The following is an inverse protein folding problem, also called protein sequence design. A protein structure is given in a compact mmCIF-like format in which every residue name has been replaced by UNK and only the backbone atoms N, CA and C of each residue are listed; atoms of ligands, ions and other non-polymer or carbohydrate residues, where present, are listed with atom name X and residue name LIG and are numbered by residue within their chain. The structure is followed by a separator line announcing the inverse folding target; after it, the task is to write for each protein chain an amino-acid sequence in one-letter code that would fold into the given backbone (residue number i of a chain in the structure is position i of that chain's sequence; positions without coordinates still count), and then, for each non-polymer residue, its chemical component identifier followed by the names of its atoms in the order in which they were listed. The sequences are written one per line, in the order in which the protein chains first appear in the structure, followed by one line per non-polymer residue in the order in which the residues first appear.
data_IF_547753899432
#
_entry.id   IF_547753899432
#
_cell.length_a   1.000
_cell.length_b   1.000
_cell.length_c   1.000
_cell.angle_alpha   90.00
_cell.angle_beta   90.00
_cell.angle_gamma   90.00
#
_symmetry.space_group_name_H-M   'P 1'
#
loop_
_entity.id
_entity.type
_entity.pdbx_description
1 polymer ?
#
# COMPACT_ATOMS: atom_id res chain seq x y z
N UNK A 1 30.46 14.00 29.88
CA UNK A 1 30.27 12.74 29.35
C UNK A 1 28.97 13.09 28.68
N UNK A 2 29.44 12.88 27.64
CA UNK A 2 28.47 13.69 26.26
C UNK A 2 28.73 12.00 25.31
N UNK A 3 27.88 11.33 25.97
CA UNK A 3 27.68 9.91 24.44
C UNK A 3 26.11 9.87 24.36
N UNK A 4 25.75 10.71 24.08
CA UNK A 4 23.74 10.84 24.17
C UNK A 4 23.67 11.73 23.17
N UNK A 5 24.52 11.63 22.03
CA UNK A 5 24.01 12.70 20.97
C UNK A 5 23.54 12.38 19.70
N UNK A 6 24.05 11.37 19.00
CA UNK A 6 23.45 10.69 17.78
C UNK A 6 22.91 9.11 18.02
N UNK A 7 21.67 8.86 18.05
CA UNK A 7 21.29 7.64 17.84
C UNK A 7 20.56 8.09 16.36
N UNK A 8 21.60 7.83 15.37
CA UNK A 8 20.75 8.09 14.30
C UNK A 8 19.43 7.96 14.32
N UNK A 9 17.80 8.65 14.36
CA UNK A 9 16.60 7.78 14.20
C UNK A 9 16.45 7.03 12.95
N UNK A 10 16.67 5.93 13.20
CA UNK A 10 16.20 4.69 12.18
C UNK A 10 15.09 5.54 11.57
N UNK A 11 15.03 5.44 10.27
CA UNK A 11 13.78 5.38 9.62
C UNK A 11 13.24 4.39 8.90
N UNK A 12 11.43 4.58 8.66
CA UNK A 12 10.91 3.15 8.05
C UNK A 12 10.74 3.75 6.24
N UNK A 13 10.79 3.19 5.50
CA UNK A 13 10.37 3.44 4.13
C UNK A 13 9.27 3.51 3.82
N UNK A 14 8.30 4.22 3.39
CA UNK A 14 6.56 3.53 3.07
C UNK A 14 6.55 3.57 1.64
N UNK A 15 6.06 2.29 1.10
CA UNK A 15 6.41 1.95 -0.16
C UNK A 15 4.48 1.66 -0.67
N UNK A 16 4.28 1.93 -2.08
CA UNK A 16 3.18 1.43 -2.73
C UNK A 16 4.15 0.25 -3.57
N UNK A 17 3.24 -1.19 -3.46
CA UNK A 17 3.85 -2.23 -3.95
C UNK A 17 2.39 -2.28 -5.34
N UNK A 18 2.78 -2.95 -5.89
CA UNK A 18 1.53 -3.68 -7.00
C UNK A 18 1.63 -5.28 -7.61
N UNK A 19 0.34 -5.75 -7.57
CA UNK A 19 0.19 -7.33 -7.53
C UNK A 19 -0.21 -7.37 -8.62
N UNK A 20 0.16 -8.62 -9.29
CA UNK A 20 -0.95 -9.08 -10.82
C UNK A 20 -2.02 -9.42 -10.42
N UNK A 21 -3.27 -9.11 -11.13
CA UNK A 21 -4.41 -10.54 -11.16
C UNK A 21 -4.15 -11.14 -12.43
N UNK A 22 -4.96 -12.30 -12.47
CA UNK A 22 -5.35 -12.77 -13.97
C UNK A 22 -5.23 -11.84 -14.56
N UNK A 23 -4.42 -11.70 -16.06
CA UNK A 23 -4.84 -10.86 -17.19
C UNK A 23 -4.28 -9.48 -17.56
N UNK A 24 -3.13 -9.02 -16.48
CA UNK A 24 -2.64 -7.84 -15.81
C UNK A 24 -1.33 -7.63 -16.48
N UNK A 25 -1.08 -6.84 -17.09
CA UNK A 25 0.39 -6.46 -17.61
C UNK A 25 1.30 -6.33 -16.81
N UNK A 26 1.94 -4.61 -17.19
CA UNK A 26 2.30 -3.60 -15.90
C UNK A 26 1.64 -2.65 -16.28
N UNK A 27 1.29 -1.72 -15.09
CA UNK A 27 0.24 -0.50 -15.40
C UNK A 27 0.60 0.34 -16.50
N UNK A 28 -0.03 0.76 -17.21
CA UNK A 28 -0.21 1.42 -18.38
C UNK A 28 -0.04 2.86 -18.09
N UNK A 29 1.00 4.13 -18.27
CA UNK A 29 0.20 5.48 -17.54
C UNK A 29 -0.86 5.86 -18.85
N UNK A 30 -0.51 5.43 -19.49
CA UNK A 30 -1.27 6.16 -21.04
C UNK A 30 -2.74 5.49 -20.78
N UNK A 31 -2.69 4.04 -20.43
CA UNK A 31 -4.45 3.44 -20.57
C UNK A 31 -4.71 3.23 -18.84
N UNK A 32 -5.41 4.56 -18.31
CA UNK A 32 -5.94 3.88 -16.96
C UNK A 32 -7.09 2.78 -16.84
N UNK A 33 -7.00 2.21 -17.94
CA UNK A 33 -8.20 1.03 -17.62
C UNK A 33 -7.70 -0.05 -17.53
N UNK A 34 -5.70 -0.27 -17.87
CA UNK A 34 -4.69 -1.02 -17.63
C UNK A 34 -4.65 -1.07 -16.47
N UNK A 35 -4.90 -0.31 -15.29
CA UNK A 35 -4.52 0.04 -14.07
C UNK A 35 -5.53 -0.90 -13.52
N UNK A 36 -6.81 -0.95 -13.69
CA UNK A 36 -7.71 -1.67 -13.17
C UNK A 36 -7.40 -2.99 -12.91
N UNK A 37 -6.25 -3.51 -14.02
CA UNK A 37 -6.23 -5.27 -13.50
C UNK A 37 -5.66 -5.46 -12.57
N UNK A 38 -4.59 -4.32 -11.72
CA UNK A 38 -3.64 -4.51 -10.40
C UNK A 38 -4.19 -4.65 -8.92
N UNK A 39 -3.33 -5.01 -8.10
CA UNK A 39 -4.00 -4.93 -7.03
C UNK A 39 -2.86 -4.21 -5.97
N UNK A 40 -3.45 -3.05 -5.93
CA UNK A 40 -2.32 -2.34 -4.68
C UNK A 40 -2.25 -2.23 -3.27
N UNK A 41 -1.55 -2.19 -2.49
CA UNK A 41 -1.16 -2.40 -1.30
C UNK A 41 -0.30 -1.36 -0.93
N UNK A 42 -0.46 -0.66 0.73
CA UNK A 42 0.90 0.08 1.12
C UNK A 42 1.36 -0.77 1.89
N UNK A 43 2.65 -0.55 1.82
CA UNK A 43 3.80 -1.65 2.95
C UNK A 43 4.56 -0.58 3.57
N UNK A 44 4.65 -0.94 4.70
CA UNK A 44 5.61 0.17 5.53
C UNK A 44 6.95 -0.92 5.95
N UNK A 45 7.93 -0.51 5.10
CA UNK A 45 9.04 -1.58 5.82
C UNK A 45 9.89 -0.96 6.46
N UNK A 46 10.27 -1.59 7.45
CA UNK A 46 11.28 -1.32 8.67
C UNK A 46 12.26 -2.28 8.66
N UNK A 47 13.58 -1.32 8.66
CA UNK A 47 15.02 -2.42 9.22
C UNK A 47 15.43 -2.73 10.14
N UNK A 48 15.69 -3.84 10.94
CA UNK A 48 15.59 -4.07 12.06
C UNK A 48 17.33 -3.82 12.65
N UNK A 49 17.57 -4.00 13.57
CA UNK A 49 19.63 -3.47 13.85
C UNK A 49 20.41 -4.43 13.36
N UNK A 50 20.51 -5.41 13.01
CA UNK A 50 20.97 -6.52 12.54
C UNK A 50 21.08 -6.47 10.62
N UNK A 51 20.05 -5.51 10.10
CA UNK A 51 19.85 -5.78 9.00
C UNK A 51 18.52 -6.23 8.17
N UNK A 52 17.67 -6.94 9.05
CA UNK A 52 16.35 -7.68 8.75
C UNK A 52 15.46 -6.79 8.05
N UNK A 53 15.40 -6.97 7.11
CA UNK A 53 13.55 -5.99 6.66
C UNK A 53 13.00 -6.89 7.13
N UNK A 54 11.61 -6.18 7.86
CA UNK A 54 10.42 -6.44 8.49
C UNK A 54 9.60 -5.78 7.79
N UNK A 55 8.42 -6.30 7.59
CA UNK A 55 7.36 -5.61 6.42
C UNK A 55 5.72 -5.83 7.12
N UNK A 56 4.94 -4.80 7.11
CA UNK A 56 3.72 -4.74 7.53
C UNK A 56 3.08 -4.24 6.03
N UNK A 57 1.97 -4.81 5.94
CA UNK A 57 0.97 -4.39 4.65
C UNK A 57 -0.49 -4.18 4.85
N UNK A 58 -0.68 -3.02 4.17
CA UNK A 58 -2.43 -2.69 4.28
C UNK A 58 -2.80 -2.73 2.96
N UNK A 59 -3.91 -3.09 2.63
CA UNK A 59 -4.65 -3.16 1.39
C UNK A 59 -6.18 -3.61 1.83
N UNK A 60 -7.18 -2.95 0.43
CA UNK A 60 -8.08 -2.89 0.35
C UNK A 60 -8.48 -4.09 -0.32
N UNK A 61 -9.60 -5.28 0.16
CA UNK A 61 -9.73 -6.45 -0.26
C UNK A 61 -11.05 -6.60 -0.61
N UNK A 62 -11.66 -7.07 -1.06
CA UNK A 62 -13.11 -7.38 -1.73
C UNK A 62 -13.70 -8.61 -1.43
N UNK A 63 -14.62 -8.62 -0.51
CA UNK A 63 -14.58 -9.91 -0.21
C UNK A 63 -16.49 -9.86 -0.83
N UNK A 64 -17.01 -11.14 -2.34
CA UNK A 64 -18.44 -11.39 -2.58
C UNK A 64 -19.02 -12.20 -1.17
N UNK A 65 -20.61 -10.89 -0.61
CA UNK A 65 -21.04 -11.55 0.29
C UNK A 65 -22.22 -12.04 -0.25
N UNK A 66 -22.86 -13.03 -0.32
CA UNK A 66 -23.75 -13.80 -1.10
C UNK A 66 -25.21 -13.17 -0.53
N UNK A 67 -26.33 -13.46 -0.88
CA UNK A 67 -27.80 -12.87 -0.57
C UNK A 67 -27.72 -13.76 0.40
N UNK A 68 -28.52 -12.92 1.61
CA UNK A 68 -28.71 -13.87 3.11
C UNK A 68 -29.99 -12.66 3.44
N UNK A 69 -31.26 -13.92 3.63
CA UNK A 69 -32.36 -13.18 3.84
C UNK A 69 -32.74 -12.24 2.84
N UNK A 70 -33.44 -11.20 3.81
CA UNK A 70 -33.88 -9.68 3.13
C UNK A 70 -32.83 -8.94 2.39
N UNK A 71 -30.98 -9.54 2.92
CA UNK A 71 -30.21 -8.50 2.21
C UNK A 71 -29.54 -9.45 1.03
N UNK A 72 -29.91 -8.59 -0.47
CA UNK A 72 -29.32 -8.72 -1.42
C UNK A 72 -27.41 -9.21 -1.73
N UNK A 73 -27.40 -10.07 -2.59
CA UNK A 73 -25.89 -10.04 -2.66
C UNK A 73 -25.01 -9.03 -3.20
N UNK A 74 -23.70 -8.48 -2.06
CA UNK A 74 -23.23 -7.02 -2.47
C UNK A 74 -21.76 -7.87 -2.34
N UNK A 75 -20.41 -6.48 -2.23
CA UNK A 75 -19.56 -6.27 -1.95
C UNK A 75 -18.58 -5.70 -0.91
N UNK A 76 -18.53 -6.55 0.20
CA UNK A 76 -17.74 -6.28 1.13
C UNK A 76 -16.41 -6.00 0.71
N UNK A 77 -15.62 -4.34 1.24
CA UNK A 77 -14.47 -4.00 1.46
C UNK A 77 -14.01 -4.23 2.66
N UNK A 78 -12.99 -5.06 2.76
CA UNK A 78 -12.06 -5.38 3.95
C UNK A 78 -11.03 -4.97 3.97
N UNK A 79 -10.15 -3.97 4.99
CA UNK A 79 -9.06 -3.82 5.20
C UNK A 79 -8.25 -4.82 5.99
N UNK A 80 -7.40 -5.64 5.20
CA UNK A 80 -6.61 -6.54 5.10
C UNK A 80 -5.28 -6.07 5.94
N UNK A 81 -4.74 -6.54 6.80
CA UNK A 81 -3.66 -6.33 7.71
C UNK A 81 -2.69 -7.60 7.74
N UNK A 82 -1.61 -7.94 7.01
CA UNK A 82 -0.45 -8.59 7.08
C UNK A 82 0.79 -8.34 8.08
N UNK A 83 1.10 -9.17 8.81
CA UNK A 83 2.45 -8.35 9.89
C UNK A 83 3.21 -9.54 10.52
N UNK A 84 4.46 -9.93 10.68
CA UNK A 84 5.48 -10.05 9.06
C UNK A 84 5.15 -10.30 7.97
N UNK A 85 5.34 -9.58 6.90
CA UNK A 85 5.30 -10.55 5.73
C UNK A 85 6.34 -10.34 4.54
N UNK A 86 6.87 -11.53 3.90
CA UNK A 86 7.74 -11.28 2.82
C UNK A 86 7.05 -11.09 1.60
N UNK A 87 7.18 -9.76 1.33
CA UNK A 87 6.78 -9.19 -0.41
C UNK A 87 8.10 -10.42 -0.91
N UNK A 88 8.99 -9.90 -1.01
CA UNK A 88 10.19 -10.76 -1.99
C UNK A 88 9.64 -11.88 -2.41
N UNK A 89 8.94 -12.84 -1.91
CA UNK A 89 8.88 -14.05 -2.08
C UNK A 89 7.61 -14.04 -3.00
N UNK A 90 6.39 -13.05 -3.44
CA UNK A 90 5.73 -13.31 -4.03
C UNK A 90 5.68 -13.22 -5.63
N UNK A 91 5.42 -14.79 -6.28
CA UNK A 91 5.56 -14.81 -7.51
C UNK A 91 4.51 -13.53 -8.26
N UNK A 92 3.21 -12.65 -7.55
CA UNK A 92 2.28 -11.93 -8.18
C UNK A 92 2.94 -10.58 -7.97
N UNK A 93 4.17 -10.41 -6.72
CA UNK A 93 4.38 -8.68 -6.94
C UNK A 93 5.16 -8.50 -7.79
N UNK A 94 4.88 -7.39 -8.53
CA UNK A 94 5.20 -6.80 -9.61
C UNK A 94 6.26 -5.61 -9.15
N UNK A 95 6.79 -5.33 -8.05
CA UNK A 95 7.48 -4.52 -7.36
C UNK A 95 6.44 -3.80 -6.77
N UNK A 96 7.13 -2.06 -6.48
CA UNK A 96 6.48 -0.98 -5.57
C UNK A 96 7.56 0.05 -5.78
N UNK A 97 6.76 1.38 -5.42
CA UNK A 97 7.62 2.19 -5.13
C UNK A 97 7.68 2.68 -4.02
N UNK A 98 9.00 3.38 -3.75
CA UNK A 98 9.02 4.24 -2.42
C UNK A 98 8.21 5.65 -2.40
N UNK A 99 7.23 5.75 -1.23
CA UNK A 99 6.91 7.14 -1.67
C UNK A 99 6.93 8.28 -0.40
N UNK A 100 7.78 7.91 0.49
CA UNK A 100 8.18 8.23 1.81
C UNK A 100 8.87 7.84 2.86
N UNK A 101 9.28 8.59 3.89
CA UNK A 101 9.28 7.90 5.01
C UNK A 101 9.10 8.21 6.10
N UNK A 102 8.99 7.61 7.65
CA UNK A 102 8.54 7.86 8.45
C UNK A 102 10.09 7.77 9.35
N UNK A 103 9.90 7.87 10.97
CA UNK A 103 10.53 7.99 11.97
C UNK A 103 9.93 6.14 12.18
N UNK A 104 10.51 5.56 12.79
CA UNK A 104 10.88 3.93 13.54
C UNK A 104 9.64 4.57 14.64
N UNK A 105 9.44 5.67 15.47
CA UNK A 105 8.67 5.78 16.32
C UNK A 105 7.09 6.19 16.17
N UNK A 106 7.28 6.45 14.71
CA UNK A 106 5.72 7.09 14.26
C UNK A 106 4.83 5.43 13.46
N UNK A 107 5.57 4.27 13.65
CA UNK A 107 4.78 3.19 13.00
C UNK A 107 3.87 2.91 13.75
N UNK A 108 3.48 2.79 14.88
CA UNK A 108 2.46 3.07 15.84
C UNK A 108 1.29 3.79 15.01
N UNK A 109 1.51 4.89 14.84
CA UNK A 109 0.62 6.25 14.69
C UNK A 109 0.40 5.77 13.37
N UNK A 110 1.27 4.99 12.56
CA UNK A 110 1.06 4.76 10.65
C UNK A 110 -0.44 3.86 10.91
N UNK A 111 0.18 2.63 11.87
CA UNK A 111 -0.83 1.50 12.14
C UNK A 111 -2.26 1.88 12.12
N UNK A 112 -2.09 3.07 13.34
CA UNK A 112 -3.55 3.71 13.98
C UNK A 112 -4.38 4.29 12.92
N UNK A 113 -3.57 5.22 12.20
CA UNK A 113 -3.71 6.49 11.21
C UNK A 113 -4.75 5.57 10.31
N UNK A 114 -4.18 3.88 9.74
CA UNK A 114 -4.69 3.56 8.59
C UNK A 114 -5.87 2.74 9.08
N UNK A 115 -5.76 2.05 9.86
CA UNK A 115 -6.87 1.43 11.10
C UNK A 115 -8.48 2.63 10.90
N UNK A 116 -8.46 3.90 11.11
CA UNK A 116 -9.33 4.54 11.39
C UNK A 116 -9.65 5.10 10.07
N UNK A 117 -9.25 4.02 8.91
CA UNK A 117 -10.33 3.93 7.87
C UNK A 117 -11.20 2.94 7.48
N UNK A 118 -11.15 2.08 8.85
CA UNK A 118 -11.95 1.08 8.53
C UNK A 118 -13.35 1.05 9.84
N UNK A 119 -14.10 0.31 9.87
CA UNK A 119 -14.98 0.00 11.31
C UNK A 119 -14.84 -1.51 11.59
N UNK A 120 -14.81 -1.69 13.06
CA UNK A 120 -14.62 -3.24 13.14
C UNK A 120 -16.07 -3.44 13.41
N UNK A 121 -16.78 -4.14 12.09
CA UNK A 121 -18.13 -5.12 12.36
C UNK A 121 -17.48 -6.59 12.42
N UNK A 122 -18.61 -7.08 13.37
CA UNK A 122 -18.53 -8.99 13.71
C UNK A 122 -17.16 -9.31 13.31
N UNK A 123 -16.00 -8.66 13.92
CA UNK A 123 -14.55 -9.20 14.04
C UNK A 123 -13.74 -9.07 12.77
N UNK A 124 -14.47 -7.86 11.92
CA UNK A 124 -13.76 -7.67 10.53
C UNK A 124 -13.46 -6.18 10.64
N UNK A 125 -12.63 -5.52 9.86
CA UNK A 125 -12.15 -4.21 9.68
C UNK A 125 -13.05 -4.04 8.33
N UNK A 126 -14.19 -3.64 8.28
CA UNK A 126 -14.80 -3.35 6.91
C UNK A 126 -14.50 -1.48 6.66
N UNK A 127 -13.80 -1.31 5.43
CA UNK A 127 -13.34 -0.27 5.56
C UNK A 127 -14.54 0.63 4.84
N UNK A 128 -14.46 1.57 5.67
CA UNK A 128 -16.12 3.14 5.34
C UNK A 128 -15.69 3.77 4.61
N UNK A 129 -16.76 3.00 3.39
CA UNK A 129 -17.20 4.25 2.31
C UNK A 129 -19.11 3.95 1.83
N UNK A 130 -19.36 5.45 1.29
CA UNK A 130 -20.91 5.61 0.91
C UNK A 130 -21.26 5.05 -0.12
N UNK A 131 -19.88 4.59 -1.38
CA UNK A 131 -20.32 4.24 -1.98
C UNK A 131 -19.44 2.90 -2.81
N UNK A 132 -20.25 1.94 -2.93
CA UNK A 132 -19.70 0.26 -3.40
C UNK A 132 -18.94 0.23 -4.95
N UNK A 133 -19.65 1.19 -5.52
CA UNK A 133 -19.40 1.12 -7.23
C UNK A 133 -18.62 1.40 -7.94
N UNK A 134 -17.89 2.54 -7.15
CA UNK A 134 -16.26 3.46 -7.63
C UNK A 134 -15.27 2.90 -6.40
N UNK A 135 -15.84 2.60 -5.31
CA UNK A 135 -14.68 1.94 -4.55
C UNK A 135 -13.98 0.74 -4.71
N UNK A 136 -12.77 0.79 -4.45
CA UNK A 136 -11.80 -0.34 -4.85
C UNK A 136 -9.82 0.08 -4.13
N UNK A 137 -9.42 -1.00 -4.38
CA UNK A 137 -7.74 -1.14 -3.84
C UNK A 137 -6.95 -0.09 -4.49
N UNK A 138 -7.54 0.39 -5.74
CA UNK A 138 -6.70 1.39 -6.06
C UNK A 138 -7.05 2.94 -5.29
N UNK A 139 -8.61 3.01 -5.06
CA UNK A 139 -8.82 4.41 -4.77
C UNK A 139 -8.79 4.50 -3.24
N UNK A 140 -8.79 3.37 -2.52
CA UNK A 140 -8.34 3.34 -0.89
C UNK A 140 -6.77 3.82 -0.85
N UNK A 141 -6.09 3.08 -1.75
CA UNK A 141 -4.41 3.55 -1.75
C UNK A 141 -4.32 5.03 -1.81
N UNK A 142 -5.08 5.82 -3.32
CA UNK A 142 -4.81 7.00 -3.09
C UNK A 142 -5.39 7.89 -2.21
N UNK A 143 -6.24 7.79 -1.57
CA UNK A 143 -7.22 8.21 -0.45
C UNK A 143 -5.98 8.53 0.60
N UNK A 144 -5.49 6.67 1.12
CA UNK A 144 -4.49 6.92 2.11
C UNK A 144 -3.26 7.71 1.45
N UNK A 145 -3.17 8.02 0.74
CA UNK A 145 -1.65 8.67 0.66
C UNK A 145 -1.98 10.35 0.41
N UNK A 146 -3.12 10.48 -0.12
CA UNK A 146 -3.27 11.97 -0.06
C UNK A 146 -4.00 12.77 0.87
N UNK A 147 -4.90 11.80 1.48
CA UNK A 147 -5.62 12.14 2.83
C UNK A 147 -4.91 11.94 4.20
N UNK A 148 -4.04 11.26 4.24
CA UNK A 148 -3.55 10.29 5.28
C UNK A 148 -1.88 10.63 5.57
N UNK A 149 -1.20 10.19 4.47
CA UNK A 149 0.06 10.38 4.47
C UNK A 149 0.36 12.11 3.89
N UNK A 150 0.28 12.30 3.22
CA UNK A 150 1.15 13.46 2.41
C UNK A 150 0.85 14.87 3.88
N UNK A 151 -0.21 14.66 4.22
CA UNK A 151 -0.70 15.76 5.26
C UNK A 151 -0.16 15.96 6.81
N UNK A 152 0.92 14.27 6.69
CA UNK A 152 1.67 14.49 7.92
C UNK A 152 2.79 14.51 7.59
N UNK A 153 3.60 14.35 6.27
CA UNK A 153 4.90 14.35 5.79
C UNK A 153 5.58 12.97 5.56
N UNK A 154 4.82 12.05 5.94
CA UNK A 154 4.89 10.53 5.47
C UNK A 154 5.30 10.04 4.18
N UNK A 155 4.80 11.17 3.67
CA UNK A 155 4.87 10.80 1.73
C UNK A 155 4.99 12.18 0.98
N UNK A 156 5.97 12.01 -0.45
CA UNK A 156 6.03 12.95 -0.99
C UNK A 156 4.97 14.04 -1.67
N UNK A 157 4.73 15.05 -1.14
CA UNK A 157 3.66 15.99 -1.45
C UNK A 157 3.55 16.61 -2.51
N UNK A 158 4.29 15.81 -3.71
CA UNK A 158 3.98 15.66 -5.24
C UNK A 158 3.14 14.60 -5.64
N UNK A 159 2.73 14.12 -4.89
CA UNK A 159 1.63 12.45 -5.12
C UNK A 159 0.34 13.03 -4.69
N UNK A 160 -0.66 13.81 -5.51
CA UNK A 160 -1.79 14.29 -5.94
C UNK A 160 -2.69 13.50 -5.96
N UNK A 161 -2.35 12.39 -6.81
CA UNK A 161 -2.79 10.93 -7.02
C UNK A 161 -2.76 9.72 -7.76
N UNK A 162 -3.52 8.78 -7.89
CA UNK A 162 -2.37 7.88 -8.09
C UNK A 162 -1.71 7.73 -9.91
N UNK A 163 -2.70 8.67 -10.66
CA UNK A 163 -1.90 9.36 -12.02
C UNK A 163 -0.35 9.51 -11.59
N UNK A 164 -0.18 10.16 -10.73
CA UNK A 164 1.16 10.62 -10.59
C UNK A 164 2.32 9.39 -10.27
N UNK A 165 1.90 8.61 -9.69
CA UNK A 165 3.13 7.27 -9.13
C UNK A 165 2.49 6.19 -10.30
N UNK A 166 1.65 6.03 -11.03
CA UNK A 166 1.52 5.40 -12.33
C UNK A 166 3.04 4.85 -12.69
N UNK A 167 3.60 6.09 -13.64
CA UNK A 167 5.02 5.92 -14.72
C UNK A 167 5.83 4.89 -13.71
N UNK A 168 6.14 5.85 -12.21
CA UNK A 168 7.47 4.85 -11.03
C UNK A 168 7.13 3.26 -11.28
N UNK A 169 5.89 3.28 -10.99
CA UNK A 169 4.84 1.57 -10.62
C UNK A 169 5.75 1.03 -11.83
N UNK A 170 5.53 1.55 -12.92
CA UNK A 170 5.51 0.89 -14.01
C UNK A 170 7.10 1.06 -14.57
N UNK A 171 8.22 1.48 -13.90
CA UNK A 171 9.81 1.48 -13.83
C UNK A 171 9.98 0.26 -12.89
N UNK A 172 9.14 -0.18 -12.15
CA UNK A 172 9.44 -0.75 -10.70
C UNK A 172 8.99 -1.80 -11.16
N UNK A 173 7.98 -2.34 -12.13
CA UNK A 173 7.23 -3.72 -12.71
C UNK A 173 8.19 -3.86 -13.55
N UNK A 174 8.72 -3.17 -14.63
CA UNK A 174 9.49 -3.54 -15.67
C UNK A 174 11.03 -3.91 -15.28
N UNK A 175 11.82 -2.97 -13.93
CA UNK A 175 12.75 -3.55 -13.68
C UNK A 175 12.67 -4.99 -12.72
N UNK A 176 11.52 -5.13 -12.40
CA UNK A 176 11.32 -6.90 -11.22
C UNK A 176 11.17 -7.41 -12.15
N UNK A 177 10.32 -7.59 -13.37
CA UNK A 177 10.16 -8.47 -14.40
C UNK A 177 11.71 -8.91 -15.17
N UNK A 178 12.67 -8.01 -15.02
CA UNK A 178 14.02 -7.90 -15.72
C UNK A 178 14.81 -8.77 -14.57
N UNK A 179 14.75 -8.66 -13.66
CA UNK A 179 15.82 -9.28 -12.31
C UNK A 179 15.04 -10.30 -11.92
N UNK A 180 13.81 -10.76 -11.83
CA UNK A 180 13.16 -12.42 -11.92
C UNK A 180 12.98 -11.68 -10.00
N UNK A 181 13.04 -10.91 -9.73
CA UNK A 181 12.45 -10.23 -8.03
C UNK A 181 11.60 -9.11 -7.63
N UNK A 182 11.08 -8.69 -6.96
CA UNK A 182 10.88 -7.86 -6.75
C UNK A 182 11.68 -6.84 -6.69
N UNK A 183 11.39 -5.55 -7.04
CA UNK A 183 12.10 -4.21 -6.92
C UNK A 183 11.63 -3.34 -6.52
N UNK A 184 12.21 -2.42 -5.65
CA UNK A 184 11.74 -1.01 -5.15
C UNK A 184 12.23 0.28 -5.39
N UNK A 185 11.54 1.36 -5.81
CA UNK A 185 12.52 1.97 -6.59
C UNK A 185 11.78 3.09 -5.97
N UNK A 186 12.54 4.61 -5.86
CA UNK A 186 12.32 5.68 -5.00
C UNK A 186 11.36 6.60 -6.21
N UNK A 187 10.30 7.19 -5.60
CA UNK A 187 9.35 8.21 -6.34
C UNK A 187 10.24 8.90 -6.86
N UNK A 188 10.06 9.33 -8.06
CA UNK A 188 11.09 10.68 -8.97
C UNK A 188 9.65 11.82 -9.19
N UNK A 189 10.11 12.59 -8.65
CA UNK A 189 9.08 14.46 -9.06
C UNK A 189 9.82 14.52 -9.72
#
# INVERSE_FOLDING_TARGET
MLKRLFSQSKTSRIAVVQYARPVAGCADPSDPRHVAGFHLALVAIEEDKIGHEWRILWQAANRPTPAKDDIPAHVEWILDIREPINVGNSRLCLGGVIIGELKNDEIDALKQTIKETAILVDGKLLLNHENEAVFNCRKWTEMIITQRLVPRGWASSTINSMQSLLPTLCEAAKDSARQRTPVFVEYKT
#
